data_IF_689855977326
#
_entry.id   IF_689855977326
#
_cell.length_a   1.000
_cell.length_b   1.000
_cell.length_c   1.000
_cell.angle_alpha   90.00
_cell.angle_beta   90.00
_cell.angle_gamma   90.00
#
_symmetry.space_group_name_H-M   'P 1'
#
loop_
_entity.id
_entity.type
_entity.pdbx_description
1 polymer ?
#
# COMPACT_ATOMS: atom_id res chain seq x y z
N UNK A 1 -17.31 8.23 -13.52
CA UNK A 1 -17.15 7.09 -13.82
C UNK A 1 -15.86 6.45 -12.88
N UNK A 2 -15.40 5.63 -11.84
CA UNK A 2 -14.56 4.68 -11.28
C UNK A 2 -14.53 3.58 -11.55
N UNK A 3 -13.21 3.09 -12.30
CA UNK A 3 -12.80 1.43 -12.68
C UNK A 3 -11.50 1.41 -11.21
N UNK A 4 -12.68 0.26 -10.69
CA UNK A 4 -11.89 -0.49 -9.55
C UNK A 4 -11.23 -1.79 -10.00
N UNK A 5 -9.94 -2.28 -10.27
CA UNK A 5 -9.30 -3.59 -9.95
C UNK A 5 -8.56 -3.67 -8.99
N UNK A 6 -8.92 -4.91 -8.99
CA UNK A 6 -8.07 -5.76 -7.52
C UNK A 6 -7.14 -6.76 -8.13
N UNK A 7 -5.87 -6.52 -7.81
CA UNK A 7 -5.19 -7.79 -8.30
C UNK A 7 -5.16 -8.49 -7.03
N UNK A 8 -4.00 -9.82 -7.10
CA UNK A 8 -3.91 -10.60 -6.46
C UNK A 8 -2.48 -10.81 -6.31
N UNK A 9 -1.41 -11.07 -5.50
CA UNK A 9 -0.25 -11.01 -5.70
C UNK A 9 0.34 -12.44 -4.38
N UNK A 10 -0.76 -13.08 -4.34
CA UNK A 10 -0.46 -14.28 -3.42
C UNK A 10 0.00 -13.32 -2.25
N UNK A 11 0.83 -14.18 -1.63
CA UNK A 11 2.10 -14.01 -0.41
C UNK A 11 3.10 -13.68 -0.91
N UNK A 12 3.30 -12.62 -2.14
CA UNK A 12 4.45 -12.43 -2.59
C UNK A 12 5.11 -10.54 -2.51
N UNK A 13 4.07 -9.94 -1.23
CA UNK A 13 4.66 -8.63 -1.03
C UNK A 13 4.17 -7.19 -1.75
N UNK A 14 4.14 -7.33 -2.98
CA UNK A 14 4.22 -6.40 -4.50
C UNK A 14 5.71 -6.24 -4.79
N UNK A 15 6.36 -7.43 -4.47
CA UNK A 15 7.62 -7.90 -4.98
C UNK A 15 7.97 -8.82 -6.21
N UNK A 16 8.87 -8.54 -6.75
CA UNK A 16 9.68 -9.50 -7.67
C UNK A 16 10.53 -9.96 -7.14
N UNK A 17 10.06 -11.62 -6.46
CA UNK A 17 10.85 -12.51 -5.12
C UNK A 17 11.79 -13.25 -6.42
N UNK A 18 12.63 -13.40 -5.01
CA UNK A 18 13.35 -14.76 -5.51
C UNK A 18 12.90 -15.68 -5.89
N UNK A 19 11.76 -15.97 -5.84
CA UNK A 19 11.03 -17.46 -6.53
C UNK A 19 10.80 -17.16 -7.64
N UNK A 20 11.08 -15.61 -8.23
CA UNK A 20 10.57 -16.25 -9.77
C UNK A 20 9.76 -15.30 -10.54
N UNK A 21 8.37 -15.02 -9.51
CA UNK A 21 7.56 -14.37 -9.29
C UNK A 21 7.77 -12.80 -9.36
N UNK A 22 7.32 -12.14 -10.49
CA UNK A 22 7.63 -10.29 -10.51
C UNK A 22 6.11 -10.03 -10.31
N UNK A 23 5.56 -10.15 -9.01
CA UNK A 23 4.61 -9.45 -8.67
C UNK A 23 4.55 -7.90 -8.82
N UNK A 24 5.70 -6.99 -8.61
CA UNK A 24 5.88 -6.00 -8.42
C UNK A 24 5.77 -5.76 -10.39
N UNK A 25 6.29 -6.14 -10.99
CA UNK A 25 6.42 -5.59 -12.35
C UNK A 25 5.47 -6.19 -12.95
N UNK A 26 4.30 -7.43 -12.68
CA UNK A 26 3.05 -7.38 -13.27
C UNK A 26 2.26 -6.99 -12.95
N UNK A 27 2.31 -5.77 -11.26
CA UNK A 27 0.99 -4.93 -11.00
C UNK A 27 1.71 -3.48 -11.87
N UNK A 28 2.50 -3.14 -11.64
CA UNK A 28 3.25 -1.88 -11.86
C UNK A 28 3.38 -1.48 -13.61
N UNK A 29 3.41 -2.45 -14.16
CA UNK A 29 3.90 -2.54 -15.61
C UNK A 29 2.89 -3.40 -16.50
N UNK A 30 2.42 -4.74 -16.51
CA UNK A 30 1.62 -5.03 -17.32
C UNK A 30 0.17 -5.09 -16.79
N UNK A 31 -0.33 -4.85 -15.57
CA UNK A 31 -1.62 -5.10 -15.48
C UNK A 31 -1.44 -4.02 -16.28
N UNK A 32 -1.41 -2.49 -16.03
CA UNK A 32 -1.82 -0.71 -16.72
C UNK A 32 -2.46 -1.33 -18.71
N UNK A 33 -1.14 -2.08 -18.62
CA UNK A 33 -1.38 -2.48 -20.22
C UNK A 33 -2.26 -3.21 -20.28
N UNK A 34 -2.31 -4.28 -19.94
CA UNK A 34 -3.82 -5.48 -19.94
C UNK A 34 -5.24 -4.50 -20.30
N UNK A 35 -5.21 -3.97 -18.82
CA UNK A 35 -6.42 -3.15 -18.49
C UNK A 35 -6.63 -2.19 -19.71
N UNK A 36 -5.49 -1.30 -20.31
CA UNK A 36 -6.16 -0.03 -21.49
C UNK A 36 -6.41 -1.19 -22.56
N UNK A 37 -5.88 -2.46 -22.65
CA UNK A 37 -6.74 -3.01 -23.99
C UNK A 37 -8.03 -3.57 -23.51
N UNK A 38 -8.79 -3.83 -22.44
CA UNK A 38 -10.16 -4.14 -21.71
C UNK A 38 -11.28 -2.55 -21.93
N UNK A 39 -10.19 -1.59 -21.16
CA UNK A 39 -10.56 -0.42 -21.02
C UNK A 39 -9.87 0.90 -21.91
N UNK A 40 -10.55 1.05 -22.95
CA UNK A 40 -9.54 1.72 -23.62
C UNK A 40 -9.71 3.58 -23.36
N UNK A 41 -10.94 3.88 -23.33
CA UNK A 41 -11.16 5.12 -22.66
C UNK A 41 -10.66 4.99 -21.15
N UNK A 42 -9.79 4.09 -20.45
CA UNK A 42 -9.33 4.68 -19.34
C UNK A 42 -8.13 5.49 -19.03
N UNK A 43 -8.01 6.39 -18.18
CA UNK A 43 -7.21 7.41 -18.13
C UNK A 43 -5.37 6.62 -17.93
N UNK A 44 -4.43 7.40 -18.54
CA UNK A 44 -3.02 6.96 -18.33
C UNK A 44 -2.44 8.07 -17.42
N UNK A 45 -3.26 9.04 -17.32
CA UNK A 45 -2.71 10.35 -16.28
C UNK A 45 -2.62 10.15 -14.86
N UNK A 46 -1.29 10.52 -14.50
CA UNK A 46 -0.93 9.95 -13.26
C UNK A 46 -2.00 10.58 -11.70
N UNK A 47 -2.50 11.58 -12.08
CA UNK A 47 -3.48 12.83 -11.18
C UNK A 47 -5.29 11.32 -11.37
N UNK A 48 -5.14 10.84 -12.37
CA UNK A 48 -6.47 10.11 -12.40
C UNK A 48 -6.36 8.50 -11.83
N UNK A 49 -5.12 8.29 -11.58
CA UNK A 49 -4.71 7.03 -10.86
C UNK A 49 -4.38 7.03 -9.36
N UNK A 50 -4.83 6.21 -8.93
CA UNK A 50 -5.13 6.20 -7.34
C UNK A 50 -4.81 4.71 -7.37
N UNK A 51 -4.37 4.29 -5.45
CA UNK A 51 -3.74 3.18 -5.02
C UNK A 51 -4.59 2.98 -4.04
N UNK A 52 -4.94 1.97 -3.11
CA UNK A 52 -5.54 2.08 -1.87
C UNK A 52 -4.46 0.31 -1.25
N UNK A 53 -4.79 -0.35 -0.40
CA UNK A 53 -4.73 -1.42 0.39
C UNK A 53 -4.57 -1.73 1.95
N UNK A 54 -5.06 -2.45 2.19
CA UNK A 54 -4.85 -3.08 3.53
C UNK A 54 -3.83 -3.61 3.71
N UNK A 55 -3.31 -3.98 5.02
CA UNK A 55 -2.32 -5.10 5.73
C UNK A 55 -0.79 -5.13 4.69
N UNK A 56 -0.71 -6.20 3.90
CA UNK A 56 0.19 -6.50 3.07
C UNK A 56 -0.26 -5.93 1.78
N UNK A 57 -1.49 -5.03 1.41
CA UNK A 57 -1.98 -3.99 0.30
C UNK A 57 -1.56 -2.78 0.79
N UNK A 58 -1.50 -2.28 1.69
CA UNK A 58 -1.37 -1.03 2.45
C UNK A 58 0.56 -0.66 2.11
N UNK A 59 1.10 -1.77 2.27
CA UNK A 59 2.47 -1.59 1.92
C UNK A 59 2.99 -1.87 0.61
N UNK A 60 2.06 -2.91 -0.72
CA UNK A 60 1.89 -2.80 -1.52
C UNK A 60 1.77 -1.26 -2.18
N UNK A 61 0.46 -0.39 -1.76
CA UNK A 61 0.60 0.92 -2.16
C UNK A 61 1.23 1.97 -2.01
N UNK A 62 1.83 1.68 -1.32
CA UNK A 62 2.93 2.90 -0.78
C UNK A 62 4.08 2.11 -1.76
N UNK A 63 4.76 0.87 -1.86
CA UNK A 63 5.68 0.76 -2.67
C UNK A 63 5.06 0.93 -4.14
N UNK A 64 4.39 0.58 -4.42
CA UNK A 64 3.75 0.84 -6.03
C UNK A 64 3.73 2.30 -6.13
N UNK A 65 2.99 3.06 -5.43
CA UNK A 65 2.65 4.59 -5.63
C UNK A 65 4.15 5.19 -5.80
N UNK A 66 5.26 5.20 -4.62
CA UNK A 66 6.98 5.62 -4.30
C UNK A 66 7.87 5.59 -5.47
N UNK A 67 7.48 4.23 -6.23
CA UNK A 67 8.18 3.25 -6.97
C UNK A 67 7.84 3.46 -8.75
N UNK A 68 6.72 3.71 -8.92
CA UNK A 68 6.40 3.93 -10.19
C UNK A 68 5.62 4.83 -10.57
N UNK A 69 5.89 6.10 -9.95
CA UNK A 69 5.20 7.64 -10.80
C UNK A 69 3.67 7.41 -11.18
N UNK A 70 3.18 6.17 -11.18
CA UNK A 70 1.79 5.97 -11.95
C UNK A 70 0.63 7.02 -10.82
N UNK A 71 0.90 6.88 -9.87
CA UNK A 71 -0.27 7.15 -8.46
C UNK A 71 0.02 8.63 -8.03
N UNK A 72 -1.23 9.32 -8.49
CA UNK A 72 -0.90 10.50 -7.58
C UNK A 72 -1.43 10.89 -6.28
N UNK A 73 -2.10 9.78 -5.80
CA UNK A 73 -2.63 9.37 -4.78
C UNK A 73 -2.46 8.10 -4.12
N UNK A 74 -2.23 7.33 -3.01
CA UNK A 74 -1.95 6.14 -2.07
C UNK A 74 -2.76 5.90 -1.20
N UNK A 75 -3.33 5.20 -0.47
CA UNK A 75 -3.88 4.95 0.81
C UNK A 75 -3.52 3.52 1.42
N UNK A 76 -3.06 3.68 2.35
CA UNK A 76 -3.02 2.34 3.67
C UNK A 76 -3.76 2.49 4.72
N UNK A 77 -4.37 1.25 5.12
CA UNK A 77 -5.05 0.69 6.34
C UNK A 77 -4.34 0.07 6.94
N UNK A 78 -4.06 0.12 8.23
CA UNK A 78 -3.19 -0.70 8.52
C UNK A 78 -2.34 -1.60 8.01
N UNK A 79 -1.10 -0.52 7.27
CA UNK A 79 -0.32 -1.32 6.11
C UNK A 79 0.97 -1.73 7.46
N UNK A 80 1.49 -2.88 6.62
CA UNK A 80 2.69 -3.89 7.04
C UNK A 80 3.50 -2.74 6.62
N UNK A 81 3.79 -1.46 7.42
CA UNK A 81 4.70 -0.63 6.54
C UNK A 81 6.06 -0.99 6.80
N UNK A 82 6.27 -1.28 8.06
CA UNK A 82 7.57 -1.67 8.58
C UNK A 82 7.34 -3.12 9.66
N UNK A 83 7.15 -4.40 8.82
CA UNK A 83 6.42 -5.73 9.10
C UNK A 83 7.65 -6.40 9.83
N UNK A 84 8.66 -6.39 9.78
CA UNK A 84 9.77 -7.18 10.50
C UNK A 84 9.62 -6.86 11.96
N UNK A 85 9.62 -6.18 12.23
CA UNK A 85 9.67 -5.37 13.88
C UNK A 85 8.67 -5.88 14.65
N UNK A 86 7.07 -5.81 13.74
CA UNK A 86 6.50 -6.23 14.08
C UNK A 86 5.39 -7.10 13.88
N UNK A 87 6.21 -8.60 13.80
CA UNK A 87 5.86 -10.22 13.19
C UNK A 87 5.32 -10.36 14.62
N UNK A 88 4.01 -10.88 14.66
CA UNK A 88 3.43 -11.78 15.74
C UNK A 88 4.20 -12.62 15.80
N UNK A 89 4.95 -13.36 17.23
CA UNK A 89 5.77 -14.39 17.50
C UNK A 89 5.41 -15.63 16.62
N UNK A 90 3.69 -15.97 16.58
CA UNK A 90 2.89 -17.41 15.98
C UNK A 90 2.97 -17.24 14.92
N UNK A 91 3.41 -16.74 13.48
CA UNK A 91 3.32 -16.55 12.20
C UNK A 91 4.18 -17.83 11.94
N UNK A 92 3.19 -18.94 11.70
CA UNK A 92 3.77 -20.32 11.20
C UNK A 92 3.85 -19.91 9.92
N UNK A 93 3.38 -19.08 8.95
CA UNK A 93 4.12 -18.43 7.56
C UNK A 93 4.62 -17.50 7.26
N UNK A 94 5.70 -17.47 8.76
CA UNK A 94 6.60 -16.21 8.31
C UNK A 94 8.71 -16.61 8.82
N UNK A 95 9.19 -17.83 8.12
CA UNK A 95 10.14 -18.34 8.33
C UNK A 95 10.87 -17.43 7.83
N UNK A 96 12.25 -17.43 8.50
CA UNK A 96 13.51 -16.56 7.56
C UNK A 96 13.61 -16.77 6.32
N UNK A 97 13.36 -18.30 6.09
CA UNK A 97 13.26 -19.04 4.79
C UNK A 97 12.12 -18.24 3.74
N UNK A 98 10.77 -18.41 4.26
CA UNK A 98 10.14 -17.12 3.51
C UNK A 98 10.14 -15.68 2.87
N UNK A 99 10.93 -15.03 3.92
CA UNK A 99 11.11 -13.66 3.78
C UNK A 99 12.18 -13.37 3.29
N UNK A 100 13.32 -14.51 2.93
CA UNK A 100 14.45 -14.35 1.77
C UNK A 100 14.07 -14.63 0.79
N UNK A 101 13.34 -15.30 0.31
CA UNK A 101 12.57 -16.22 -0.59
C UNK A 101 11.85 -15.20 -1.82
N UNK A 102 11.02 -14.13 -0.30
CA UNK A 102 10.14 -12.75 -1.10
C UNK A 102 11.00 -11.92 -1.41
N UNK A 103 11.90 -11.45 -0.66
CA UNK A 103 12.88 -9.97 -0.32
C UNK A 103 14.33 -9.97 -0.68
N UNK A 104 14.57 -11.22 -1.02
CA UNK A 104 16.46 -11.20 -0.85
C UNK A 104 16.43 -11.38 0.54
N UNK A 105 18.21 -11.43 0.50
CA UNK A 105 18.92 -11.53 2.01
C UNK A 105 19.23 -9.80 1.67
N UNK A 106 18.82 -9.66 3.15
CA UNK A 106 19.30 -7.98 3.66
C UNK A 106 19.82 -8.23 5.36
N UNK A 107 20.64 -7.45 5.98
CA UNK A 107 21.27 -7.05 7.22
C UNK A 107 20.47 -6.85 8.06
N UNK A 108 19.20 -6.07 8.08
CA UNK A 108 18.50 -5.73 9.01
C UNK A 108 17.60 -4.47 7.46
N UNK A 109 15.52 -4.68 7.57
CA UNK A 109 14.57 -3.72 7.04
C UNK A 109 15.14 -2.42 6.91
N UNK A 110 15.83 -1.56 7.63
CA UNK A 110 15.86 -0.28 7.20
C UNK A 110 17.08 0.18 6.22
N UNK A 111 17.91 -1.24 5.85
CA UNK A 111 19.09 -1.25 4.62
C UNK A 111 18.63 -1.76 3.42
N UNK A 112 17.32 -2.80 3.28
CA UNK A 112 16.67 -3.49 2.22
C UNK A 112 15.95 -2.25 1.37
N UNK A 113 16.36 -2.65 -0.01
CA UNK A 113 15.79 -1.85 -1.23
C UNK A 113 14.61 -2.18 -1.10
N UNK A 114 13.57 -2.61 -0.44
CA UNK A 114 12.03 -2.93 0.02
C UNK A 114 11.61 -2.17 0.91
N UNK A 115 12.16 -1.56 1.72
CA UNK A 115 12.12 -0.36 2.74
C UNK A 115 11.59 0.49 2.56
N UNK A 116 9.79 1.45 2.74
CA UNK A 116 9.52 2.17 2.36
C UNK A 116 10.08 3.41 2.01
N UNK A 117 11.22 3.68 3.33
CA UNK A 117 12.42 4.98 3.77
C UNK A 117 13.31 4.73 2.68
N UNK A 118 13.94 3.56 1.83
CA UNK A 118 14.58 3.66 0.74
C UNK A 118 14.04 3.70 0.11
N UNK A 119 13.27 3.00 -0.53
CA UNK A 119 11.56 3.46 -1.28
C UNK A 119 11.83 5.48 -1.85
N UNK A 120 11.29 5.94 -0.63
CA UNK A 120 10.89 7.33 -0.27
C UNK A 120 11.89 7.75 -0.60
N UNK A 121 13.30 7.90 -0.65
CA UNK A 121 14.19 8.43 -0.49
C UNK A 121 14.85 8.82 -2.17
N UNK A 122 14.08 7.60 -3.10
CA UNK A 122 14.40 7.47 -4.59
C UNK A 122 12.89 8.24 -5.55
N UNK A 123 12.05 8.75 -4.97
CA UNK A 123 11.11 8.90 -5.07
C UNK A 123 11.05 10.42 -5.70
N UNK A 124 10.21 10.53 -6.47
CA UNK A 124 9.57 12.10 -6.68
C UNK A 124 9.29 12.96 -5.79
N UNK A 125 8.62 12.36 -4.65
CA UNK A 125 7.69 12.82 -3.42
C UNK A 125 6.45 13.56 -3.65
N UNK A 126 6.04 13.52 -5.06
CA UNK A 126 4.92 14.04 -5.09
C UNK A 126 3.83 13.26 -5.16
N UNK A 127 3.64 11.95 -4.94
CA UNK A 127 2.75 11.24 -4.43
C UNK A 127 2.51 12.00 -2.94
N UNK A 128 0.47 12.09 -3.19
CA UNK A 128 -0.29 12.73 -1.81
C UNK A 128 -0.20 10.48 -1.02
N UNK A 129 0.12 10.95 0.30
CA UNK A 129 -0.15 9.83 0.89
C UNK A 129 -1.30 9.64 2.27
N UNK A 130 -2.19 8.78 2.63
CA UNK A 130 -2.86 8.80 3.79
C UNK A 130 -2.77 7.38 3.95
N UNK A 131 -2.74 7.42 5.25
CA UNK A 131 -2.56 6.02 6.36
C UNK A 131 -3.55 6.37 7.43
N UNK A 132 -4.19 4.80 7.73
CA UNK A 132 -4.75 4.76 9.12
C UNK A 132 -4.49 3.54 9.56
N UNK A 133 -4.36 3.38 10.93
CA UNK A 133 -4.17 2.16 11.67
C UNK A 133 -5.48 2.12 13.23
N UNK A 134 -5.31 1.05 13.15
CA UNK A 134 -6.45 0.80 14.73
C UNK A 134 -5.57 1.32 15.76
N UNK A 135 -5.63 1.56 16.93
CA UNK A 135 -4.53 1.76 18.62
C UNK A 135 -4.59 0.53 18.89
N UNK A 136 -5.55 -0.78 18.64
CA UNK A 136 -5.37 -1.92 19.23
C UNK A 136 -4.78 -2.92 18.30
N UNK A 137 -4.53 -2.27 16.83
CA UNK A 137 -3.81 -3.12 15.55
C UNK A 137 -2.50 -3.62 16.50
N UNK A 138 -2.01 -4.92 15.97
CA UNK A 138 -0.39 -5.16 16.16
C UNK A 138 0.30 -4.42 15.56
N UNK A 139 0.47 -3.59 14.15
CA UNK A 139 0.75 -2.99 13.58
C UNK A 139 1.26 -1.20 13.94
N UNK A 140 0.06 -0.94 14.92
CA UNK A 140 -0.01 0.13 15.18
C UNK A 140 1.57 1.29 15.85
N UNK A 141 1.94 0.78 16.19
CA UNK A 141 3.35 1.39 16.50
C UNK A 141 4.35 1.83 15.53
N UNK A 142 4.13 0.72 14.51
CA UNK A 142 5.27 0.13 13.30
C UNK A 142 4.37 1.14 12.16
N UNK A 143 3.64 1.65 11.95
CA UNK A 143 2.83 2.71 11.27
C UNK A 143 2.97 3.89 11.96
N UNK A 144 2.85 4.46 12.97
CA UNK A 144 2.83 5.80 13.82
C UNK A 144 4.76 5.86 13.66
N UNK A 145 5.70 4.91 13.71
CA UNK A 145 7.08 5.17 13.50
C UNK A 145 7.73 5.27 11.79
N UNK A 146 7.41 4.79 10.93
CA UNK A 146 6.95 4.65 9.74
C UNK A 146 6.51 6.07 8.97
N UNK A 147 5.23 5.94 9.34
CA UNK A 147 4.98 7.23 8.63
C UNK A 147 5.50 8.49 9.38
N UNK A 148 5.68 9.09 10.58
CA UNK A 148 6.52 9.46 10.91
C UNK A 148 8.20 10.18 10.12
N UNK A 149 8.94 8.74 10.39
CA UNK A 149 10.07 8.56 8.97
C UNK A 149 9.72 9.16 7.79
N UNK A 150 9.01 8.79 7.04
CA UNK A 150 8.37 9.14 5.86
C UNK A 150 8.04 10.75 6.08
N UNK A 151 6.87 11.10 6.61
CA UNK A 151 7.18 12.99 6.79
C UNK A 151 8.39 13.16 7.01
N UNK A 152 9.51 13.03 7.71
CA UNK A 152 10.74 13.14 8.05
C UNK A 152 11.67 13.36 6.68
N UNK A 153 11.14 12.28 6.16
CA UNK A 153 11.87 12.70 4.75
C UNK A 153 11.32 13.30 3.52
N UNK A 154 10.05 14.36 3.86
CA UNK A 154 9.49 14.84 3.07
C UNK A 154 8.22 14.91 2.18
N UNK A 155 7.66 13.24 2.40
CA UNK A 155 6.65 12.77 2.07
C UNK A 155 5.51 13.84 2.65
N UNK A 156 4.23 14.10 1.32
CA UNK A 156 2.64 14.71 2.18
C UNK A 156 2.00 13.06 2.37
N UNK A 157 2.01 13.34 3.52
CA UNK A 157 1.67 12.53 3.93
C UNK A 157 0.55 12.93 5.26
N UNK A 158 -1.18 12.26 4.99
CA UNK A 158 -1.99 12.55 6.45
C UNK A 158 -2.27 11.04 7.15
N UNK A 159 -1.96 11.30 8.58
CA UNK A 159 -2.11 9.96 9.13
C UNK A 159 -3.10 10.56 9.91
N UNK A 160 -3.86 8.78 10.36
CA UNK A 160 -4.71 8.98 11.30
C UNK A 160 -5.00 7.97 12.19
N UNK A 161 -5.71 7.73 13.50
CA UNK A 161 -5.74 6.73 14.25
C UNK A 161 -7.10 6.60 15.11
N UNK A 162 -7.52 5.67 15.44
CA UNK A 162 -9.18 5.38 16.36
C UNK A 162 -8.59 4.23 16.80
N UNK A 163 -9.87 4.21 18.16
CA UNK A 163 -9.64 2.79 18.31
C UNK A 163 -10.43 1.90 17.45
N UNK A 164 -9.52 0.47 17.42
CA UNK A 164 -9.73 -0.44 16.52
C UNK A 164 -8.59 -1.63 16.38
N UNK A 165 -8.76 -2.67 15.62
CA UNK A 165 -8.09 -3.89 15.45
C UNK A 165 -7.65 -4.04 13.72
N UNK A 166 -6.94 -5.32 13.61
CA UNK A 166 -6.82 -5.36 12.51
C UNK A 166 -7.98 -6.20 11.72
N UNK A 167 -9.12 -5.40 11.45
CA UNK A 167 -10.20 -6.28 11.00
C UNK A 167 -11.11 -5.45 10.01
N UNK A 168 -11.58 -6.18 9.28
CA UNK A 168 -12.95 -5.69 8.34
C UNK A 168 -13.55 -4.87 8.59
N UNK A 169 -14.07 -4.33 9.62
CA UNK A 169 -15.29 -3.68 10.11
C UNK A 169 -14.95 -2.11 10.12
N UNK A 170 -13.71 -2.06 10.52
CA UNK A 170 -12.85 -1.13 10.69
C UNK A 170 -12.58 -0.16 9.46
N UNK A 171 -11.51 -1.19 8.52
CA UNK A 171 -10.90 -0.64 7.01
C UNK A 171 -12.40 -0.61 5.91
N UNK A 172 -13.03 -1.15 6.28
CA UNK A 172 -14.71 -0.59 5.29
C UNK A 172 -14.99 0.68 6.13
N UNK A 173 -15.31 1.28 6.84
CA UNK A 173 -15.30 2.25 7.44
C UNK A 173 -14.16 3.18 7.05
N UNK A 174 -12.93 3.37 7.43
CA UNK A 174 -12.14 3.84 6.68
C UNK A 174 -11.80 4.00 5.43
N UNK A 175 -12.78 3.17 4.24
CA UNK A 175 -12.27 2.88 2.93
C UNK A 175 -13.51 4.47 2.78
N UNK A 176 -14.61 4.63 3.53
CA UNK A 176 -15.35 5.91 3.22
C UNK A 176 -14.37 7.31 3.00
N UNK A 177 -13.41 7.50 4.41
CA UNK A 177 -13.26 8.27 4.63
C UNK A 177 -11.66 8.25 3.28
N UNK A 178 -11.08 7.46 2.88
CA UNK A 178 -9.69 6.99 1.47
C UNK A 178 -11.07 7.76 0.45
N UNK A 179 -11.99 7.22 -0.18
CA UNK A 179 -12.91 7.86 -0.86
C UNK A 179 -13.38 9.49 -0.90
N UNK A 180 -13.44 9.52 0.27
CA UNK A 180 -13.90 11.14 0.77
C UNK A 180 -12.62 11.83 0.48
N UNK A 181 -11.59 11.50 1.01
CA UNK A 181 -9.96 12.42 0.60
C UNK A 181 -9.50 12.53 -0.75
N UNK A 182 -9.94 11.02 -2.04
CA UNK A 182 -9.60 11.52 -3.64
C UNK A 182 -10.09 12.36 -4.32
N UNK A 183 -9.45 13.44 -5.16
CA UNK A 183 -9.78 13.68 -5.96
C UNK A 183 -11.19 13.05 -6.74
N UNK A 184 -12.16 12.94 -6.13
CA UNK A 184 -13.14 12.28 -7.29
C UNK A 184 -14.67 12.88 -6.91
N UNK A 185 -15.58 13.55 -7.93
CA UNK A 185 -16.59 13.82 -7.44
C UNK A 185 -17.58 12.39 -7.79
N UNK A 186 -18.21 12.44 -6.70
CA UNK A 186 -19.27 11.24 -6.09
C UNK A 186 -20.21 11.85 -6.03
N UNK A 187 -21.68 11.01 -6.06
CA UNK A 187 -22.95 11.51 -5.64
C UNK A 187 -22.94 10.71 -4.76
N UNK A 188 -23.54 10.82 -3.63
CA UNK A 188 -24.25 9.75 -2.39
C UNK A 188 -25.28 9.17 -2.86
N UNK A 189 -25.42 8.36 -3.60
CA UNK A 189 -26.84 7.73 -4.21
C UNK A 189 -27.89 7.41 -2.97
N UNK A 190 -28.73 7.70 -2.52
CA UNK A 190 -29.73 7.03 -1.46
C UNK A 190 -29.87 5.84 -1.49
N UNK A 191 -29.74 4.81 -1.20
CA UNK A 191 -30.05 3.61 -1.16
C UNK A 191 -31.25 3.16 -0.81
N UNK A 192 -32.37 3.21 -1.94
CA UNK A 192 -33.82 3.28 -1.98
C UNK A 192 -33.85 2.14 -0.63
N UNK A 193 -34.06 2.27 0.49
CA UNK A 193 -33.99 1.36 1.62
C UNK A 193 -35.54 0.49 1.54
#
# INVERSE_FOLDING_TARGET
NLIVVMPNTSNGWYTDTQYGFNYYEAIAEELPRVLKRFFPNMSDKREKNFIAGLSMGGYGAFKLALKSNRFSYAASLSGALSFLDARPDNAEMATPAYWRGVFGDFKDWSSSPHSLEIIAKQSDKKTKLWAWCGEEDFLYKANQETVKNLQDLGLDITYSHSPGNHEWYYWEKQMENVLAWLPIDFQLEERLS
#
